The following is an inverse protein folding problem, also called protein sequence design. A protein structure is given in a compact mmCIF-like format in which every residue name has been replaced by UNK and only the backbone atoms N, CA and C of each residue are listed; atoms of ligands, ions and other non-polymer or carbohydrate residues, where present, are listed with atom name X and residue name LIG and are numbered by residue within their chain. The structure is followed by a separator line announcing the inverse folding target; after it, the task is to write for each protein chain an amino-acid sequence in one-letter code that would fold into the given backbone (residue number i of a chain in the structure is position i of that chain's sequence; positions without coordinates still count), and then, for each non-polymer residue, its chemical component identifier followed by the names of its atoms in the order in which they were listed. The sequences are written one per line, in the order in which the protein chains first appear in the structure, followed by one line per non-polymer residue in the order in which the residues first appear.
data_IF_957897497150
#
_entry.id   IF_957897497150
#
_cell.length_a   1.000
_cell.length_b   1.000
_cell.length_c   1.000
_cell.angle_alpha   90.00
_cell.angle_beta   90.00
_cell.angle_gamma   90.00
#
_symmetry.space_group_name_H-M   'P 1'
#
loop_
_entity.id
_entity.type
_entity.pdbx_description
1 polymer ?
#
# COMPACT_ATOMS: atom_id res chain seq x y z
N UNK A 1 -22.58 -1.58 14.77
CA UNK A 1 -21.71 -2.60 14.91
C UNK A 1 -19.88 -2.25 14.57
N UNK A 2 -18.96 -2.39 15.38
CA UNK A 2 -17.75 -2.11 15.01
C UNK A 2 -16.70 -3.04 14.80
N UNK A 3 -16.19 -3.45 13.94
CA UNK A 3 -15.23 -4.52 13.82
C UNK A 3 -13.84 -4.19 14.47
N UNK A 4 -13.37 -3.26 14.64
CA UNK A 4 -12.19 -2.96 15.82
C UNK A 4 -11.45 -1.59 15.72
N UNK A 5 -10.75 -1.04 16.48
CA UNK A 5 -10.21 0.18 16.99
C UNK A 5 -8.88 0.32 16.72
N UNK A 6 -7.81 0.91 16.88
CA UNK A 6 -6.51 1.07 17.45
C UNK A 6 -5.78 1.54 16.33
N UNK A 7 -6.71 1.46 14.84
CA UNK A 7 -5.83 2.02 13.25
C UNK A 7 -5.45 3.40 13.74
N UNK A 8 -4.22 3.84 13.13
CA UNK A 8 -3.54 5.24 13.42
C UNK A 8 -3.63 5.98 11.51
N UNK A 9 -4.38 6.50 11.42
CA UNK A 9 -4.93 6.84 9.73
C UNK A 9 -4.95 5.97 8.66
N UNK A 10 -5.74 5.13 8.76
CA UNK A 10 -6.06 4.08 7.74
C UNK A 10 -6.25 4.52 6.53
N UNK A 11 -5.81 4.31 5.64
CA UNK A 11 -5.97 4.96 3.99
C UNK A 11 -6.52 4.25 3.46
N UNK A 12 -6.79 2.56 3.27
CA UNK A 12 -6.77 1.47 2.54
C UNK A 12 -7.00 0.24 3.47
N UNK A 13 -8.08 -0.79 2.76
CA UNK A 13 -8.32 -2.02 2.90
C UNK A 13 -7.80 -3.01 2.11
N UNK A 14 -7.82 -4.20 1.93
CA UNK A 14 -7.93 -5.53 1.31
C UNK A 14 -8.17 -6.57 2.09
N UNK A 15 -9.66 -7.40 1.71
CA UNK A 15 -9.61 -8.87 2.15
C UNK A 15 -8.62 -9.56 1.42
N UNK A 16 -8.20 -10.54 2.29
CA UNK A 16 -7.52 -11.93 1.73
C UNK A 16 -8.51 -13.11 1.81
N UNK A 17 -8.24 -14.20 0.80
CA UNK A 17 -9.52 -15.57 0.66
C UNK A 17 -9.26 -16.13 2.30
N UNK A 18 -8.51 -15.92 3.02
CA UNK A 18 -8.08 -17.04 4.37
C UNK A 18 -8.91 -15.93 5.33
N UNK A 19 -9.68 -14.64 5.08
CA UNK A 19 -10.44 -14.38 5.88
C UNK A 19 -9.53 -13.29 7.09
N UNK A 20 -8.45 -12.80 6.95
CA UNK A 20 -7.98 -11.72 6.95
C UNK A 20 -8.34 -10.12 6.28
N UNK A 21 -8.12 -9.50 7.06
CA UNK A 21 -8.11 -8.02 6.19
C UNK A 21 -7.00 -7.17 6.91
N UNK A 22 -6.25 -6.78 5.41
CA UNK A 22 -4.99 -6.08 5.21
C UNK A 22 -5.48 -4.50 5.43
N UNK A 23 -5.00 -3.69 6.05
CA UNK A 23 -5.06 -2.43 6.12
C UNK A 23 -3.85 -1.05 6.11
N UNK A 24 -3.64 -0.45 5.55
CA UNK A 24 -2.74 0.45 5.36
C UNK A 24 -3.04 1.44 6.17
N UNK A 25 -2.07 1.72 6.96
CA UNK A 25 -2.09 3.81 7.61
C UNK A 25 -0.90 4.48 7.21
N UNK A 26 -1.41 5.56 7.20
CA UNK A 26 -0.79 6.75 6.26
C UNK A 26 0.80 6.93 6.66
N UNK A 27 1.29 6.68 7.79
CA UNK A 27 2.29 6.65 8.74
C UNK A 27 3.36 4.96 8.21
N UNK A 28 2.87 4.22 7.01
CA UNK A 28 4.14 3.19 6.61
C UNK A 28 3.73 1.91 7.27
N UNK A 29 2.69 1.92 7.77
CA UNK A 29 2.23 0.12 8.90
C UNK A 29 1.21 -0.40 7.86
N UNK A 30 1.57 -1.51 8.04
CA UNK A 30 0.23 -2.34 6.83
C UNK A 30 -0.49 -3.14 8.12
N UNK A 31 -1.45 -2.98 8.85
CA UNK A 31 -2.08 -3.45 9.63
C UNK A 31 -2.47 -5.14 9.59
N UNK A 32 -2.94 -5.90 10.24
CA UNK A 32 -3.90 -6.87 9.60
C UNK A 32 -5.04 -7.04 11.27
N UNK A 33 -6.27 -7.34 10.53
CA UNK A 33 -7.51 -7.61 11.42
C UNK A 33 -7.48 -9.06 11.37
N UNK A 34 -7.85 -10.18 12.45
CA UNK A 34 -8.01 -11.43 11.78
C UNK A 34 -9.14 -11.90 12.66
N UNK A 35 -10.06 -12.19 12.34
CA UNK A 35 -11.05 -12.50 13.33
C UNK A 35 -11.74 -11.35 14.29
N UNK A 36 -12.31 -10.61 13.29
CA UNK A 36 -12.21 -9.39 14.22
C UNK A 36 -11.53 -8.35 15.03
N UNK A 37 -9.87 -8.81 14.85
CA UNK A 37 -9.38 -8.18 16.34
C UNK A 37 -8.02 -7.92 15.80
N UNK A 38 -7.78 -6.49 15.55
CA UNK A 38 -6.19 -6.24 15.09
C UNK A 38 -5.19 -6.49 15.65
N UNK A 39 -4.21 -7.07 14.98
CA UNK A 39 -2.79 -7.88 15.88
C UNK A 39 -2.55 -6.46 16.19
N UNK A 40 -1.71 -7.04 17.35
CA UNK A 40 -0.57 -5.67 17.88
C UNK A 40 0.82 -5.13 16.81
N UNK A 41 0.91 -6.41 16.17
CA UNK A 41 2.08 -6.07 15.17
C UNK A 41 2.06 -6.19 14.17
N UNK A 42 2.42 -5.03 13.59
CA UNK A 42 1.94 -4.58 11.96
C UNK A 42 2.78 -5.38 11.12
N UNK A 43 2.25 -6.10 10.18
CA UNK A 43 2.98 -7.10 9.06
C UNK A 43 4.01 -6.30 8.40
N UNK A 44 4.03 -5.08 8.33
CA UNK A 44 5.43 -4.13 7.87
C UNK A 44 5.21 -2.90 8.23
N UNK A 45 6.08 -2.22 8.54
CA UNK A 45 6.54 -1.16 8.69
C UNK A 45 7.33 -0.45 7.71
N UNK A 46 6.95 0.64 6.50
CA UNK A 46 7.82 0.90 5.85
C UNK A 46 7.99 2.18 6.42
N UNK A 47 9.34 2.92 5.95
CA UNK A 47 9.71 3.90 5.94
C UNK A 47 8.95 5.01 4.30
N UNK A 48 8.26 6.19 5.56
CA UNK A 48 7.28 6.85 3.87
C UNK A 48 7.36 8.53 4.22
N UNK A 49 7.48 9.08 3.08
CA UNK A 49 6.72 10.41 3.23
C UNK A 49 4.70 10.33 3.58
N UNK A 50 4.90 11.07 4.61
CA UNK A 50 3.52 10.76 5.24
C UNK A 50 3.10 12.80 5.03
N UNK A 51 3.71 13.49 4.08
CA UNK A 51 3.18 14.54 4.52
C UNK A 51 1.53 14.96 3.25
N UNK A 52 0.43 15.18 3.73
CA UNK A 52 -0.91 15.54 3.04
C UNK A 52 -1.30 13.73 2.60
N UNK A 53 -1.41 13.84 1.35
CA UNK A 53 -2.36 12.60 1.01
C UNK A 53 -1.13 11.62 0.91
N UNK A 54 0.53 11.99 0.78
CA UNK A 54 1.68 10.93 0.92
C UNK A 54 1.44 10.01 2.02
N UNK A 55 2.18 9.11 1.49
CA UNK A 55 1.91 7.83 2.96
C UNK A 55 1.84 6.79 2.21
N UNK A 56 1.68 5.25 3.11
CA UNK A 56 1.55 4.07 2.35
C UNK A 56 -0.25 4.53 1.92
N UNK A 57 -0.91 4.38 0.85
CA UNK A 57 -2.01 4.60 0.25
C UNK A 57 -2.75 3.46 -0.94
N UNK A 58 -2.18 2.77 -1.33
CA UNK A 58 -2.43 1.31 -2.08
C UNK A 58 -1.86 0.30 -1.63
N UNK A 59 -3.02 -0.34 -1.70
CA UNK A 59 -2.62 -2.22 -1.50
C UNK A 59 -3.35 -2.83 -2.78
N UNK A 60 -3.28 -4.20 -3.06
CA UNK A 60 -3.43 -4.97 -3.53
C UNK A 60 -2.86 -5.82 -3.39
N UNK A 61 -3.49 -7.59 -3.36
CA UNK A 61 -3.12 -8.93 -3.15
C UNK A 61 -2.81 -9.69 -4.84
N UNK A 62 -1.83 -9.65 -4.67
CA UNK A 62 -1.71 -11.33 -6.31
C UNK A 62 -3.05 -11.93 -6.19
N UNK A 63 -3.54 -12.58 -7.40
CA UNK A 63 -4.97 -13.49 -8.01
C UNK A 63 -4.40 -14.74 -7.08
N UNK A 64 -3.14 -15.07 -7.01
CA UNK A 64 -2.57 -16.39 -6.64
C UNK A 64 -2.13 -16.12 -5.05
N UNK A 65 -2.99 -15.07 -4.27
CA UNK A 65 -1.96 -14.85 -2.97
C UNK A 65 -2.34 -16.10 -2.13
N UNK A 66 -3.58 -17.08 -1.83
CA UNK A 66 -3.10 -18.03 -1.73
C UNK A 66 -2.09 -19.48 -1.35
N UNK A 67 -1.11 -19.46 -2.18
CA UNK A 67 -0.14 -19.89 -2.96
C UNK A 67 1.08 -18.91 -3.09
N UNK A 68 1.07 -17.81 -3.02
CA UNK A 68 2.50 -16.77 -3.74
C UNK A 68 2.54 -16.23 -2.57
N UNK A 69 1.53 -15.85 -1.80
CA UNK A 69 1.67 -14.49 -0.54
C UNK A 69 2.00 -13.53 -0.48
N UNK A 70 1.65 -13.09 -2.26
CA UNK A 70 2.18 -11.53 -2.49
C UNK A 70 1.24 -10.63 -1.96
N UNK A 71 1.69 -9.65 -2.07
CA UNK A 71 1.18 -8.14 -1.59
C UNK A 71 1.70 -7.35 -2.12
N UNK A 72 1.41 -6.36 -3.14
CA UNK A 72 1.44 -4.84 -3.58
C UNK A 72 0.80 -4.17 -2.99
N UNK A 73 1.97 -2.80 -2.42
CA UNK A 73 1.69 -1.84 -1.71
C UNK A 73 2.68 -0.37 -3.00
N UNK A 74 1.42 0.47 -2.44
CA UNK A 74 1.64 1.98 -3.13
C UNK A 74 1.78 2.90 -2.04
N UNK A 75 3.45 3.74 -2.25
CA UNK A 75 3.71 4.27 -1.16
C UNK A 75 4.44 5.32 -1.53
N UNK A 76 4.86 6.36 -0.91
CA UNK A 76 6.00 7.51 -1.30
C UNK A 76 7.12 7.58 -0.30
N UNK A 77 8.23 7.68 -1.02
CA UNK A 77 9.61 7.59 -0.39
C UNK A 77 9.96 8.74 0.65
N UNK A 78 10.60 8.21 1.41
CA UNK A 78 10.49 9.42 2.57
C UNK A 78 12.01 10.44 1.98
N UNK A 79 12.68 9.96 1.63
CA UNK A 79 14.34 10.46 1.62
C UNK A 79 14.77 10.42 -0.14
N UNK A 80 15.59 11.61 -0.43
CA UNK A 80 15.99 12.30 -1.45
C UNK A 80 15.03 12.66 -2.72
N UNK A 81 14.95 12.13 -3.95
CA UNK A 81 14.34 12.43 -4.78
C UNK A 81 12.51 11.74 -4.41
N UNK A 82 11.54 12.82 -3.68
CA UNK A 82 9.93 11.54 -3.38
C UNK A 82 9.51 11.07 -4.72
N UNK A 83 9.07 10.47 -4.61
CA UNK A 83 8.28 9.91 -5.64
C UNK A 83 7.49 8.86 -5.00
N UNK A 84 6.49 8.26 -5.82
CA UNK A 84 5.58 6.77 -5.51
C UNK A 84 6.22 6.22 -6.11
N UNK A 85 5.78 5.05 -5.38
CA UNK A 85 6.28 3.74 -5.89
C UNK A 85 5.52 2.10 -5.66
N UNK A 86 5.09 1.39 -6.31
CA UNK A 86 5.24 0.07 -6.44
C UNK A 86 5.99 -0.87 -5.51
N UNK A 87 6.01 -1.68 -4.99
CA UNK A 87 6.72 -2.67 -4.32
C UNK A 87 5.84 -3.94 -3.99
N UNK A 88 6.75 -5.03 -4.36
CA UNK A 88 5.97 -6.33 -3.91
C UNK A 88 6.43 -7.03 -2.64
N UNK A 89 5.96 -7.39 -2.03
CA UNK A 89 6.57 -8.46 -0.66
C UNK A 89 5.62 -9.72 -0.58
N UNK A 90 6.65 -10.63 0.39
CA UNK A 90 6.07 -11.62 0.44
C UNK A 90 5.74 -12.20 1.68
N UNK A 91 4.42 -12.80 1.94
CA UNK A 91 4.40 -12.91 3.23
C UNK A 91 4.53 -14.03 3.98
N UNK A 92 5.07 -14.38 5.28
CA UNK A 92 5.63 -15.79 6.18
C UNK A 92 4.28 -15.81 6.89
N UNK A 93 2.94 -16.40 6.89
CA UNK A 93 2.22 -16.11 8.12
C UNK A 93 1.55 -14.83 7.98
N UNK A 94 1.62 -13.93 9.38
CA UNK A 94 0.97 -12.49 9.61
C UNK A 94 2.02 -11.52 9.81
N UNK A 95 3.30 -11.81 8.96
CA UNK A 95 4.60 -10.96 8.74
C UNK A 95 4.87 -11.25 7.29
N UNK A 96 5.38 -9.78 6.72
CA UNK A 96 6.21 -9.88 5.85
C UNK A 96 7.37 -9.57 5.62
N UNK A 97 8.43 -10.28 4.98
CA UNK A 97 10.03 -10.24 4.98
C UNK A 97 10.15 -9.35 4.48
N UNK A 98 10.87 -8.35 4.95
CA UNK A 98 11.00 -6.63 4.29
C UNK A 98 12.44 -7.50 3.32
N UNK A 99 13.62 -8.53 3.52
CA UNK A 99 14.27 -8.58 2.45
C UNK A 99 13.90 -9.21 1.12
N UNK A 100 12.19 -9.34 1.00
CA UNK A 100 11.69 -9.70 -0.02
C UNK A 100 11.30 -9.07 -0.87
N UNK A 101 11.05 -7.72 -0.62
CA UNK A 101 10.93 -6.34 -1.37
C UNK A 101 11.33 -6.46 -2.75
N UNK A 102 10.38 -6.63 -3.58
CA UNK A 102 10.77 -6.14 -5.17
C UNK A 102 9.96 -4.92 -6.10
N UNK A 103 11.15 -3.73 -6.04
CA UNK A 103 10.52 -2.80 -6.58
C UNK A 103 9.76 -3.11 -8.17
N UNK A 104 8.41 -2.66 -7.94
CA UNK A 104 7.95 -3.30 -9.35
C UNK A 104 8.10 -2.13 -10.14
N UNK A 105 8.01 -0.70 -9.97
CA UNK A 105 7.75 0.65 -10.55
C UNK A 105 8.25 1.67 -9.68
N UNK A 106 9.09 2.23 -10.26
CA UNK A 106 9.78 3.76 -9.53
C UNK A 106 8.72 4.53 -10.27
N UNK A 107 7.94 5.31 -10.20
CA UNK A 107 7.56 6.74 -10.45
C UNK A 107 8.56 7.78 -10.90
N UNK A 108 8.26 8.68 -11.39
CA UNK A 108 8.69 10.00 -11.71
C UNK A 108 8.28 10.68 -10.09
N UNK A 109 9.39 11.73 -10.25
CA UNK A 109 9.65 12.91 -8.95
C UNK A 109 8.13 13.26 -8.61
N UNK A 110 8.07 13.41 -7.65
CA UNK A 110 6.51 14.24 -7.51
C UNK A 110 7.05 16.10 -7.30
N UNK A 111 6.19 17.06 -7.44
CA UNK A 111 6.11 18.28 -7.55
C UNK A 111 6.11 18.23 -5.99
N UNK A 112 6.37 19.64 -5.86
CA UNK A 112 6.20 20.21 -4.35
C UNK A 112 5.01 20.26 -3.14
N UNK A 113 4.04 19.71 -4.21
CA UNK A 113 2.68 19.58 -3.87
C UNK A 113 2.05 17.99 -2.90
N UNK A 114 1.63 17.91 -2.14
CA UNK A 114 1.65 16.93 -0.76
C UNK A 114 -0.02 16.15 -2.08
N UNK A 115 -0.76 16.71 -2.35
CA UNK A 115 -1.69 16.36 -2.83
C UNK A 115 -1.99 15.58 -4.18
N UNK A 116 -3.03 14.85 -4.71
CA UNK A 116 -3.08 13.98 -5.46
C UNK A 116 -1.99 12.89 -6.07
N UNK A 117 -2.22 11.92 -5.10
CA UNK A 117 -1.13 10.79 -5.30
C UNK A 117 -1.82 9.79 -6.04
N UNK A 118 -3.12 9.38 -6.06
CA UNK A 118 -3.60 8.33 -6.52
C UNK A 118 -3.58 7.07 -5.52
N UNK A 119 -2.99 6.64 -5.90
CA UNK A 119 -2.70 5.08 -5.25
C UNK A 119 -3.65 3.43 -5.32
N UNK A 120 -4.72 3.77 -5.98
CA UNK A 120 -5.98 2.85 -6.09
C UNK A 120 -4.74 1.70 -7.12
N UNK A 121 -5.18 0.77 -6.61
CA UNK A 121 -4.66 -0.91 -7.13
C UNK A 121 -5.42 -1.84 -7.69
N UNK A 122 -5.51 -2.32 -8.62
CA UNK A 122 -6.55 -3.89 -8.85
C UNK A 122 -5.81 -4.71 -10.06
N UNK A 123 -5.91 -5.95 -9.62
CA UNK A 123 -5.77 -6.81 -10.57
C UNK A 123 -6.73 -7.01 -11.95
N UNK A 124 -6.52 -6.96 -12.75
CA UNK A 124 -7.74 -7.16 -13.81
C UNK A 124 -8.23 -8.73 -14.30
N UNK A 125 -9.02 -9.07 -15.01
CA UNK A 125 -9.26 -10.28 -15.29
C UNK A 125 -8.11 -11.05 -16.55
N UNK A 126 -7.31 -9.74 -16.90
CA UNK A 126 -6.07 -10.24 -17.86
C UNK A 126 -5.28 -10.27 -17.22
N UNK A 127 -5.03 -10.45 -15.81
CA UNK A 127 -3.96 -10.73 -14.57
C UNK A 127 -2.82 -9.68 -15.13
N UNK A 128 -2.69 -8.40 -15.49
CA UNK A 128 -2.17 -7.00 -15.02
C UNK A 128 -2.78 -6.51 -14.12
N UNK A 129 -1.95 -5.91 -13.41
CA UNK A 129 -1.52 -4.81 -11.97
C UNK A 129 -2.02 -3.73 -13.15
N UNK A 130 -3.27 -2.76 -12.37
CA UNK A 130 -3.61 -1.17 -12.65
C UNK A 130 -3.56 -0.55 -11.64
N UNK A 131 -3.30 0.64 -11.87
CA UNK A 131 -2.33 1.14 -11.35
C UNK A 131 -3.01 3.10 -11.30
N UNK A 132 -3.98 3.67 -10.32
CA UNK A 132 -4.18 4.84 -10.42
C UNK A 132 -3.33 6.03 -10.35
N UNK A 133 -2.63 6.43 -11.18
CA UNK A 133 -1.18 7.61 -10.77
C UNK A 133 -1.98 8.80 -10.84
N UNK A 134 -1.64 9.55 -9.51
CA UNK A 134 -2.07 11.35 -9.78
C UNK A 134 -1.42 12.06 -10.35
N UNK A 135 -1.58 12.93 -11.10
CA UNK A 135 -0.80 14.17 -11.69
C UNK A 135 -0.18 14.76 -10.74
N UNK A 136 0.21 14.69 -8.86
CA UNK A 136 0.75 16.10 -7.83
C UNK A 136 0.39 17.32 -8.15
N UNK A 137 -0.91 17.57 -8.64
CA UNK A 137 -0.74 18.78 -8.93
C UNK A 137 -0.09 19.81 -10.01
N UNK A 138 0.57 18.72 -10.75
CA UNK A 138 0.87 19.50 -11.98
C UNK A 138 0.41 19.59 -13.18
N UNK A 139 -0.37 20.60 -13.43
CA UNK A 139 -1.60 20.86 -14.37
C UNK A 139 -1.07 20.46 -15.55
N UNK A 140 0.44 20.26 -16.22
CA UNK A 140 0.97 19.70 -17.61
C UNK A 140 0.21 18.16 -17.73
N UNK A 141 0.29 17.34 -16.56
CA UNK A 141 0.09 15.74 -16.23
C UNK A 141 -1.18 15.87 -16.10
N UNK A 142 -2.50 16.91 -16.09
CA UNK A 142 -4.13 16.50 -15.85
C UNK A 142 -4.07 16.21 -17.12
N UNK A 143 -5.45 14.76 -17.03
CA UNK A 143 -6.16 14.26 -18.12
C UNK A 143 -7.59 14.86 -18.23
#
# INVERSE_FOLDING_TARGET
MQVTNGLINPTVLAFAPDGRIFVAEQGGNLRIIKNGVLLPVPLVQLNVNASGERGLIGITLDPNFTTNKYIYLYYTVPTGIIHNRVSRFTLTGDVALASSEKIILELDPLSGATNHNGGAMQFGKDGKLYIAVGENANRANAQ
#
